data_IF_601997568698
#
_entry.id   IF_601997568698
#
_cell.length_a   1.000
_cell.length_b   1.000
_cell.length_c   1.000
_cell.angle_alpha   90.00
_cell.angle_beta   90.00
_cell.angle_gamma   90.00
#
_symmetry.space_group_name_H-M   'P 1'
#
loop_
_entity.id
_entity.type
_entity.pdbx_description
1 polymer ?
#
# COMPACT_ATOMS: atom_id res chain seq x y z
N UNK A 1 3.03 12.74 -21.81
CA UNK A 1 2.29 11.38 -21.69
C UNK A 1 2.78 10.62 -20.62
N UNK A 2 1.20 11.27 -19.44
CA UNK A 2 1.31 10.21 -18.89
C UNK A 2 -0.13 8.80 -19.01
N UNK A 3 0.56 7.52 -18.89
CA UNK A 3 -0.24 7.01 -19.45
C UNK A 3 -1.05 6.73 -18.16
N UNK A 4 -2.48 6.62 -18.56
CA UNK A 4 -3.88 6.31 -17.75
C UNK A 4 -3.46 4.83 -17.10
N UNK A 5 -3.52 5.07 -15.95
CA UNK A 5 -3.35 3.54 -14.99
C UNK A 5 -4.73 3.27 -14.87
N UNK A 6 -5.27 2.28 -15.71
CA UNK A 6 -6.87 1.87 -15.83
C UNK A 6 -6.50 0.32 -15.64
N UNK A 7 -7.07 0.50 -13.81
CA UNK A 7 -7.42 -1.05 -13.45
C UNK A 7 -8.39 -1.45 -13.67
N UNK A 8 -7.38 -3.10 -14.38
CA UNK A 8 -8.60 -4.16 -15.17
C UNK A 8 -9.61 -4.86 -13.93
N UNK A 9 -10.64 -4.81 -14.21
CA UNK A 9 -11.68 -5.44 -14.03
C UNK A 9 -12.29 -6.64 -14.34
N UNK A 10 -12.44 -7.91 -13.90
CA UNK A 10 -12.73 -9.15 -13.41
C UNK A 10 -14.20 -9.21 -13.61
N UNK A 11 -15.50 -9.22 -14.47
CA UNK A 11 -16.87 -9.88 -13.63
C UNK A 11 -17.05 -11.04 -14.42
N UNK A 12 -17.42 -12.01 -13.36
CA UNK A 12 -17.65 -13.06 -13.56
C UNK A 12 -19.03 -13.61 -13.31
N UNK A 13 -20.21 -14.09 -14.35
CA UNK A 13 -21.68 -14.15 -14.02
C UNK A 13 -21.95 -15.81 -14.65
N UNK A 14 -22.34 -16.35 -13.74
CA UNK A 14 -22.46 -17.61 -13.74
C UNK A 14 -24.07 -18.38 -13.21
N UNK A 15 -24.50 -19.20 -14.23
CA UNK A 15 -25.79 -19.67 -13.89
C UNK A 15 -25.70 -21.09 -14.08
N UNK A 16 -25.73 -21.77 -12.98
CA UNK A 16 -25.68 -22.95 -12.35
C UNK A 16 -26.90 -23.67 -12.51
N UNK A 17 -26.70 -25.20 -13.35
CA UNK A 17 -27.58 -26.20 -13.80
C UNK A 17 -28.08 -25.84 -11.71
N UNK A 18 -29.76 -27.24 -11.92
CA UNK A 18 -30.33 -27.16 -10.64
C UNK A 18 -29.82 -28.17 -9.86
N UNK A 19 -29.95 -28.23 -8.66
CA UNK A 19 -29.30 -28.23 -7.11
C UNK A 19 -30.19 -29.35 -6.91
N UNK A 20 -31.35 -29.82 -7.60
CA UNK A 20 -31.97 -30.76 -6.90
C UNK A 20 -31.46 -32.30 -7.23
N UNK A 21 -32.33 -33.27 -6.30
CA UNK A 21 -31.75 -34.48 -6.43
C UNK A 21 -32.18 -35.24 -7.48
N UNK A 22 -31.21 -36.01 -8.51
CA UNK A 22 -31.81 -37.08 -9.16
C UNK A 22 -32.69 -38.43 -8.87
N UNK A 23 -33.20 -38.43 -8.02
CA UNK A 23 -34.19 -39.38 -7.35
C UNK A 23 -35.61 -38.85 -7.08
N UNK A 24 -35.33 -37.53 -7.78
CA UNK A 24 -36.88 -36.73 -7.99
C UNK A 24 -37.44 -36.45 -9.87
N UNK A 25 -36.27 -36.77 -10.27
CA UNK A 25 -36.49 -36.54 -11.70
C UNK A 25 -36.71 -37.54 -12.49
N UNK A 26 -36.63 -38.99 -12.05
CA UNK A 26 -37.28 -40.36 -12.74
C UNK A 26 -36.56 -40.64 -13.54
N UNK A 27 -35.27 -40.31 -13.79
CA UNK A 27 -34.34 -40.26 -15.60
C UNK A 27 -33.60 -41.44 -15.29
N UNK A 28 -34.05 -42.04 -16.45
CA UNK A 28 -33.40 -43.11 -16.84
C UNK A 28 -32.23 -43.56 -18.17
N UNK A 29 -31.50 -44.29 -18.32
CA UNK A 29 -30.58 -44.79 -19.34
C UNK A 29 -29.65 -43.76 -19.38
N UNK A 30 -29.64 -42.45 -21.02
CA UNK A 30 -28.41 -41.68 -21.02
C UNK A 30 -28.46 -40.24 -20.58
N UNK A 31 -30.33 -40.31 -19.80
CA UNK A 31 -30.19 -38.99 -19.33
C UNK A 31 -29.85 -39.17 -18.07
N UNK A 32 -29.74 -40.11 -17.01
CA UNK A 32 -29.63 -40.27 -16.03
C UNK A 32 -27.41 -40.22 -15.69
N UNK A 33 -27.04 -40.71 -16.63
CA UNK A 33 -25.30 -40.62 -17.06
C UNK A 33 -25.52 -38.69 -17.25
N UNK A 34 -25.88 -38.05 -18.26
CA UNK A 34 -25.96 -37.15 -18.03
C UNK A 34 -26.51 -35.83 -17.07
N UNK A 35 -27.23 -35.88 -16.39
CA UNK A 35 -27.18 -35.65 -14.90
C UNK A 35 -26.34 -36.07 -14.30
N UNK A 36 -25.93 -37.19 -13.92
CA UNK A 36 -24.70 -37.30 -13.35
C UNK A 36 -23.53 -36.56 -13.32
N UNK A 37 -23.13 -36.60 -14.46
CA UNK A 37 -22.41 -35.53 -15.01
C UNK A 37 -22.85 -33.58 -14.35
N UNK A 38 -24.07 -33.69 -14.89
CA UNK A 38 -24.25 -32.45 -14.43
C UNK A 38 -23.52 -31.72 -12.81
N UNK A 39 -24.46 -32.81 -11.48
CA UNK A 39 -24.31 -32.97 -10.32
C UNK A 39 -23.15 -33.40 -9.91
N UNK A 40 -22.49 -33.74 -10.19
CA UNK A 40 -20.87 -34.05 -10.41
C UNK A 40 -19.89 -32.51 -9.75
N UNK A 41 -20.52 -31.50 -10.65
CA UNK A 41 -19.72 -30.19 -10.85
C UNK A 41 -19.92 -29.25 -9.62
N UNK A 42 -21.79 -29.40 -9.25
CA UNK A 42 -22.25 -29.03 -8.12
C UNK A 42 -21.99 -29.51 -7.06
N UNK A 43 -21.60 -30.55 -6.83
CA UNK A 43 -21.54 -31.89 -5.63
C UNK A 43 -19.83 -30.89 -5.26
N UNK A 44 -18.87 -31.32 -6.37
CA UNK A 44 -17.45 -30.62 -6.34
C UNK A 44 -17.65 -28.94 -5.38
N UNK A 45 -18.37 -28.24 -6.45
CA UNK A 45 -18.68 -26.91 -5.75
C UNK A 45 -18.94 -26.76 -4.26
N UNK A 46 -20.44 -27.64 -3.81
CA UNK A 46 -20.17 -27.93 -2.16
C UNK A 46 -19.15 -28.69 -1.11
N UNK A 47 -18.55 -29.51 -1.82
CA UNK A 47 -16.67 -30.01 -1.16
C UNK A 47 -16.09 -28.83 -0.88
N UNK A 48 -16.00 -28.02 -2.30
CA UNK A 48 -14.60 -27.28 -2.12
C UNK A 48 -15.56 -25.91 -0.97
N UNK A 49 -16.82 -25.28 -1.22
CA UNK A 49 -16.94 -24.33 0.31
C UNK A 49 -17.04 -25.32 1.29
N UNK A 50 -17.39 -26.27 1.73
CA UNK A 50 -17.44 -26.85 2.87
C UNK A 50 -15.93 -26.62 3.39
N UNK A 51 -14.73 -27.52 2.60
CA UNK A 51 -13.50 -27.12 2.75
C UNK A 51 -13.02 -25.93 3.67
N UNK A 52 -13.52 -24.92 2.50
CA UNK A 52 -12.99 -23.55 2.90
C UNK A 52 -13.71 -22.78 4.02
N UNK A 53 -14.66 -23.17 4.19
CA UNK A 53 -15.53 -22.74 5.73
C UNK A 53 -15.14 -23.24 7.05
N UNK A 54 -14.78 -24.52 6.88
CA UNK A 54 -14.24 -25.82 8.10
C UNK A 54 -12.33 -24.83 8.02
N UNK A 55 -11.93 -24.91 7.21
CA UNK A 55 -10.93 -23.71 7.41
C UNK A 55 -9.59 -24.66 7.94
N UNK A 56 -9.75 -25.80 8.34
CA UNK A 56 -9.08 -27.15 8.82
C UNK A 56 -8.22 -27.22 7.58
N UNK A 57 -8.25 -27.03 6.75
CA UNK A 57 -7.92 -28.87 5.49
C UNK A 57 -6.96 -27.32 4.65
N UNK A 58 -5.62 -27.77 4.15
CA UNK A 58 -4.91 -26.70 3.69
C UNK A 58 -4.89 -26.98 2.39
N UNK A 59 -5.27 -28.35 2.00
CA UNK A 59 -5.71 -28.37 0.49
C UNK A 59 -7.21 -28.48 -0.03
N UNK A 60 -7.37 -27.27 -1.00
CA UNK A 60 -9.29 -27.29 -1.03
C UNK A 60 -8.89 -27.47 -2.47
N UNK A 61 -10.29 -28.71 -3.03
CA UNK A 61 -10.16 -29.59 -4.26
C UNK A 61 -11.09 -29.10 -5.45
N UNK A 62 -10.43 -27.49 -5.85
CA UNK A 62 -10.57 -27.24 -7.06
C UNK A 62 -10.67 -28.15 -8.05
N UNK A 63 -9.93 -28.92 -8.21
CA UNK A 63 -9.21 -29.76 -9.69
C UNK A 63 -10.25 -30.88 -9.75
N UNK A 64 -11.54 -31.07 -8.68
CA UNK A 64 -12.10 -31.86 -8.85
C UNK A 64 -13.32 -31.92 -10.16
N UNK A 65 -13.55 -30.45 -10.65
CA UNK A 65 -14.55 -30.14 -11.51
C UNK A 65 -14.02 -29.12 -12.44
N UNK A 66 -14.35 -29.42 -13.35
CA UNK A 66 -13.77 -28.17 -14.17
C UNK A 66 -14.73 -26.72 -13.97
N UNK A 67 -15.40 -26.27 -13.09
CA UNK A 67 -15.96 -25.22 -12.90
C UNK A 67 -15.66 -24.80 -11.70
N UNK A 68 -15.23 -25.72 -11.04
CA UNK A 68 -14.21 -25.18 -9.26
C UNK A 68 -12.79 -24.82 -9.90
N UNK A 69 -12.22 -25.20 -10.98
CA UNK A 69 -11.12 -24.49 -11.07
C UNK A 69 -11.37 -23.25 -12.15
N UNK A 70 -11.96 -22.68 -13.16
CA UNK A 70 -12.99 -21.47 -13.40
C UNK A 70 -13.08 -20.33 -12.15
N UNK A 71 -13.65 -20.95 -11.05
CA UNK A 71 -14.27 -20.35 -10.20
C UNK A 71 -13.17 -20.09 -9.14
N UNK A 72 -11.89 -20.46 -9.13
CA UNK A 72 -11.19 -21.05 -7.72
C UNK A 72 -10.45 -19.24 -7.18
N UNK A 73 -10.84 -18.23 -8.04
CA UNK A 73 -10.66 -16.74 -7.74
C UNK A 73 -11.87 -16.37 -7.19
N UNK A 74 -12.75 -16.87 -7.15
CA UNK A 74 -14.60 -16.67 -6.91
C UNK A 74 -14.32 -16.87 -5.36
N UNK A 75 -13.93 -18.20 -5.23
CA UNK A 75 -14.22 -19.02 -4.19
C UNK A 75 -13.16 -19.00 -3.19
N UNK A 76 -12.56 -17.72 -2.49
CA UNK A 76 -11.63 -17.64 -1.57
C UNK A 76 -9.95 -16.95 -2.06
N UNK A 77 -10.34 -16.47 -3.45
CA UNK A 77 -9.33 -15.89 -3.85
C UNK A 77 -9.72 -14.33 -4.09
N UNK A 78 -8.98 -13.24 -5.46
CA UNK A 78 -9.50 -12.25 -5.38
C UNK A 78 -10.44 -11.55 -6.26
N UNK A 79 -11.61 -11.60 -5.57
CA UNK A 79 -12.77 -11.35 -6.52
C UNK A 79 -13.93 -11.11 -5.24
N UNK A 80 -14.56 -10.23 -4.95
CA UNK A 80 -15.87 -9.78 -4.64
C UNK A 80 -16.59 -10.94 -5.14
N UNK A 81 -17.51 -12.00 -4.27
CA UNK A 81 -18.61 -12.66 -4.81
C UNK A 81 -19.58 -12.72 -4.22
N UNK A 82 -20.34 -12.31 -4.59
CA UNK A 82 -22.42 -12.83 -4.31
C UNK A 82 -22.82 -13.93 -5.26
N UNK A 83 -23.41 -14.62 -4.00
CA UNK A 83 -24.18 -15.64 -4.16
C UNK A 83 -25.45 -15.35 -4.32
N UNK A 84 -26.51 -15.77 -5.64
CA UNK A 84 -27.80 -15.96 -5.30
C UNK A 84 -28.53 -17.17 -5.14
N UNK A 85 -29.29 -17.23 -3.75
CA UNK A 85 -29.99 -18.13 -3.83
C UNK A 85 -31.47 -18.10 -4.09
N UNK A 86 -31.95 -18.94 -5.68
CA UNK A 86 -33.18 -19.16 -5.91
C UNK A 86 -33.86 -20.24 -5.26
N UNK A 87 -34.81 -20.10 -4.73
CA UNK A 87 -36.31 -21.02 -3.82
C UNK A 87 -37.73 -20.60 -4.49
N UNK A 88 -37.95 -21.92 -4.57
CA UNK A 88 -39.48 -22.10 -4.90
C UNK A 88 -40.53 -21.94 -3.48
N UNK A 89 -41.41 -21.23 -3.72
CA UNK A 89 -41.87 -21.38 -1.80
C UNK A 89 -43.30 -22.35 -2.03
N UNK A 90 -43.32 -23.30 -2.85
CA UNK A 90 -44.33 -24.45 -2.82
C UNK A 90 -43.36 -25.38 -1.98
N UNK A 91 -44.99 -25.98 -1.54
CA UNK A 91 -44.77 -27.11 -0.42
C UNK A 91 -43.93 -28.36 -0.51
N UNK A 92 -44.18 -28.63 -2.07
CA UNK A 92 -43.60 -29.93 -2.71
C UNK A 92 -41.81 -29.69 -2.81
N UNK A 93 -41.77 -28.06 -2.73
CA UNK A 93 -40.01 -28.20 -2.90
C UNK A 93 -39.11 -28.20 -1.29
N UNK A 94 -40.11 -27.52 -0.35
CA UNK A 94 -39.67 -27.55 0.72
C UNK A 94 -37.92 -27.90 1.42
N UNK A 95 -37.91 -29.28 0.45
CA UNK A 95 -37.02 -29.95 1.65
C UNK A 95 -35.81 -29.59 0.30
N UNK A 96 -35.74 -29.08 -0.92
CA UNK A 96 -34.68 -28.81 -1.69
C UNK A 96 -34.41 -27.04 -1.20
N UNK A 97 -35.52 -26.37 -1.15
CA UNK A 97 -35.38 -25.15 -0.65
C UNK A 97 -34.48 -24.99 0.75
N UNK A 98 -34.59 -25.47 1.44
CA UNK A 98 -33.93 -25.96 3.24
C UNK A 98 -32.75 -26.10 2.48
N UNK A 99 -32.55 -26.62 1.47
CA UNK A 99 -31.21 -27.86 1.08
C UNK A 99 -29.84 -26.55 0.68
N UNK A 100 -30.72 -25.75 -0.34
CA UNK A 100 -30.35 -24.72 -1.03
C UNK A 100 -30.27 -23.15 -0.14
N UNK A 101 -31.13 -23.30 1.28
CA UNK A 101 -30.96 -22.36 1.68
C UNK A 101 -29.50 -22.74 3.20
N UNK A 102 -29.07 -23.90 3.44
CA UNK A 102 -28.55 -24.29 3.96
C UNK A 102 -26.76 -24.26 3.71
N UNK A 103 -26.96 -24.45 2.18
CA UNK A 103 -26.02 -23.92 1.28
C UNK A 103 -25.60 -22.72 1.11
N UNK A 104 -26.19 -21.78 0.90
CA UNK A 104 -26.49 -20.65 0.89
C UNK A 104 -25.75 -20.13 2.33
N UNK A 105 -26.11 -20.63 3.51
CA UNK A 105 -25.32 -20.00 4.72
C UNK A 105 -24.30 -20.67 4.65
N UNK A 106 -23.86 -21.64 4.37
CA UNK A 106 -22.07 -22.37 4.06
C UNK A 106 -21.52 -20.99 3.49
N UNK A 107 -21.94 -21.20 2.44
CA UNK A 107 -21.24 -20.04 1.44
C UNK A 107 -21.05 -18.79 2.01
N UNK A 108 -21.64 -18.07 2.73
CA UNK A 108 -21.85 -16.73 3.39
C UNK A 108 -20.44 -16.58 4.61
N UNK A 109 -20.01 -17.70 4.84
CA UNK A 109 -18.99 -17.47 5.51
C UNK A 109 -17.69 -17.63 5.17
N UNK A 110 -17.63 -18.05 3.84
CA UNK A 110 -16.51 -17.86 2.54
C UNK A 110 -15.39 -16.49 3.03
N UNK A 111 -14.23 -16.59 3.35
CA UNK A 111 -13.65 -15.39 3.07
C UNK A 111 -12.90 -15.15 1.89
N UNK A 112 -13.14 -14.08 1.17
CA UNK A 112 -12.89 -13.59 0.15
C UNK A 112 -11.79 -12.56 0.86
N UNK A 113 -10.24 -12.50 -0.38
CA UNK A 113 -9.35 -11.79 -0.22
C UNK A 113 -8.85 -10.39 -1.72
N UNK A 114 -10.55 -9.51 -1.86
CA UNK A 114 -9.64 -8.73 -2.92
C UNK A 114 -9.19 -7.62 -3.05
N UNK A 115 -8.32 -7.59 -4.33
CA UNK A 115 -7.29 -6.81 -4.00
C UNK A 115 -7.54 -5.72 -5.29
N UNK A 116 -6.81 -4.37 -5.69
CA UNK A 116 -6.88 -3.97 -6.94
C UNK A 116 -5.63 -4.77 -7.61
N UNK A 117 -6.70 -4.63 -8.94
CA UNK A 117 -6.23 -5.33 -9.92
C UNK A 117 -5.53 -4.32 -10.75
N UNK A 118 -4.07 -3.90 -10.91
CA UNK A 118 -3.07 -3.61 -11.46
C UNK A 118 -2.28 -4.07 -12.50
N UNK A 119 -2.49 -3.23 -13.95
CA UNK A 119 -1.55 -4.07 -14.88
C UNK A 119 -0.02 -4.05 -14.04
N UNK A 120 0.95 -5.16 -14.30
CA UNK A 120 2.04 -5.27 -13.68
C UNK A 120 2.86 -4.57 -14.42
N UNK A 121 2.78 -3.28 -15.72
CA UNK A 121 3.13 -2.70 -16.24
C UNK A 121 3.03 -1.15 -15.71
N UNK A 122 2.10 -0.88 -15.21
CA UNK A 122 1.85 0.32 -13.97
C UNK A 122 1.70 0.41 -12.76
N UNK A 123 2.17 -1.13 -11.97
CA UNK A 123 2.99 -1.11 -10.75
C UNK A 123 4.21 -1.47 -11.05
N UNK A 124 4.89 -2.30 -12.07
CA UNK A 124 6.49 -1.17 -12.34
C UNK A 124 6.97 -0.02 -12.36
N UNK A 125 5.81 0.74 -13.21
CA UNK A 125 6.23 1.93 -13.27
C UNK A 125 6.50 2.48 -12.16
N UNK A 126 5.15 2.81 -11.32
CA UNK A 126 4.87 3.37 -10.26
C UNK A 126 6.38 2.95 -9.19
N UNK A 127 6.74 1.50 -9.16
CA UNK A 127 7.96 1.29 -8.20
C UNK A 127 9.81 2.24 -8.61
N UNK A 128 9.59 2.04 -10.36
CA UNK A 128 10.63 3.05 -10.65
C UNK A 128 10.27 4.29 -11.02
N UNK A 129 9.26 4.93 -10.66
CA UNK A 129 8.84 6.43 -10.67
C UNK A 129 9.32 6.82 -8.94
N UNK A 130 9.13 5.66 -8.02
CA UNK A 130 9.29 6.00 -6.60
C UNK A 130 10.94 5.66 -6.47
N UNK A 131 11.60 4.93 -6.82
CA UNK A 131 13.21 5.00 -7.01
C UNK A 131 13.40 6.04 -7.42
N UNK A 132 12.82 6.60 -8.55
CA UNK A 132 13.70 7.80 -9.61
C UNK A 132 13.60 8.81 -8.42
N UNK A 133 11.92 9.14 -7.77
CA UNK A 133 12.09 9.99 -6.90
C UNK A 133 13.30 10.13 -5.54
N UNK A 134 13.33 9.21 -4.97
CA UNK A 134 13.79 8.65 -3.97
C UNK A 134 15.33 9.16 -4.32
N UNK A 135 16.24 8.41 -5.36
CA UNK A 135 17.29 8.37 -5.78
C UNK A 135 18.01 10.38 -5.90
N UNK A 136 16.76 10.71 -6.76
CA UNK A 136 16.94 12.58 -6.62
C UNK A 136 16.97 13.04 -5.30
N UNK A 137 15.75 12.44 -4.63
CA UNK A 137 15.89 13.26 -3.34
C UNK A 137 17.63 13.10 -2.43
N UNK A 138 18.16 11.77 -2.60
CA UNK A 138 19.47 11.96 -1.99
C UNK A 138 20.27 12.72 -2.95
N UNK A 139 20.61 12.89 -3.70
CA UNK A 139 21.25 14.14 -4.80
C UNK A 139 21.16 14.75 -4.26
N UNK A 140 19.65 15.67 -4.50
CA UNK A 140 19.40 17.05 -3.81
C UNK A 140 19.96 16.82 -2.29
N UNK A 141 20.34 15.90 -1.28
CA UNK A 141 20.31 16.41 -0.13
C UNK A 141 22.04 16.35 0.43
N UNK A 142 23.12 15.54 -0.83
CA UNK A 142 24.52 15.90 -0.98
C UNK A 142 24.52 16.68 -1.34
N UNK A 143 23.85 17.77 -2.68
CA UNK A 143 24.08 18.70 -3.07
C UNK A 143 24.01 20.14 -2.54
N UNK A 144 22.99 19.82 -0.92
CA UNK A 144 23.24 20.79 -0.03
C UNK A 144 24.39 20.96 0.93
N UNK A 145 24.75 20.12 1.09
CA UNK A 145 26.12 19.83 2.08
C UNK A 145 27.78 20.26 1.56
N UNK A 146 27.42 20.24 0.10
CA UNK A 146 28.68 20.41 -0.94
C UNK A 146 29.11 22.15 -0.86
N UNK A 147 28.03 22.90 -0.86
CA UNK A 147 28.26 24.02 -0.80
C UNK A 147 28.16 25.40 -0.48
N UNK A 148 27.86 25.04 0.86
CA UNK A 148 27.89 26.17 1.79
C UNK A 148 29.01 26.28 3.19
N UNK A 149 29.86 25.55 3.50
CA UNK A 149 30.78 25.23 4.14
C UNK A 149 32.40 25.24 3.20
N UNK A 150 32.30 25.32 1.88
CA UNK A 150 33.87 25.72 1.53
C UNK A 150 34.30 26.90 0.71
N UNK A 151 33.10 28.04 0.68
CA UNK A 151 33.29 28.95 0.09
C UNK A 151 33.25 30.56 0.60
N UNK A 152 33.38 30.53 2.31
CA UNK A 152 32.77 31.85 2.81
C UNK A 152 33.53 31.90 4.05
N UNK A 153 35.07 31.47 4.81
CA UNK A 153 35.64 32.56 5.58
C UNK A 153 35.68 33.55 4.78
N UNK A 154 35.79 34.25 3.73
CA UNK A 154 36.62 35.01 3.35
C UNK A 154 35.38 36.66 2.09
N UNK A 155 34.21 35.74 1.97
CA UNK A 155 33.49 36.63 0.80
C UNK A 155 32.33 37.29 2.28
N UNK A 156 32.83 36.76 3.21
CA UNK A 156 32.14 37.64 4.61
C UNK A 156 32.65 38.65 4.90
N UNK A 157 33.67 39.08 4.83
CA UNK A 157 34.59 39.70 5.74
C UNK A 157 35.00 41.06 4.68
N UNK A 158 34.81 40.85 3.52
CA UNK A 158 35.03 41.87 2.16
C UNK A 158 33.98 42.79 2.64
N UNK A 159 32.53 42.33 2.62
CA UNK A 159 31.29 43.06 2.53
C UNK A 159 30.92 44.12 3.86
N UNK A 160 31.56 43.62 4.60
CA UNK A 160 31.84 44.52 5.99
C UNK A 160 32.96 45.64 6.18
N UNK A 161 34.16 45.07 5.10
CA UNK A 161 34.85 46.05 5.16
C UNK A 161 34.64 47.41 4.08
N UNK A 162 33.53 47.27 3.23
CA UNK A 162 33.33 48.05 1.96
C UNK A 162 32.11 49.15 2.68
N UNK A 163 31.15 48.94 3.58
CA UNK A 163 30.44 49.58 4.20
C UNK A 163 30.61 50.12 5.71
N UNK A 164 32.07 50.24 5.54
CA UNK A 164 32.95 50.88 6.66
C UNK A 164 33.63 52.16 6.26
N UNK A 165 34.15 51.95 5.07
CA UNK A 165 34.60 53.52 4.34
C UNK A 165 34.48 54.20 3.59
N UNK A 166 32.27 54.36 3.95
CA UNK A 166 32.09 55.35 3.36
C UNK A 166 31.56 56.54 4.27
N UNK A 167 31.80 57.05 5.21
CA UNK A 167 31.37 57.73 5.95
C UNK A 167 32.48 58.47 7.03
N UNK A 168 33.27 59.16 6.11
CA UNK A 168 34.19 60.44 7.42
C UNK A 168 33.72 61.46 7.48
N UNK A 169 33.55 62.23 8.36
CA UNK A 169 33.30 63.53 9.04
C UNK A 169 32.27 64.39 9.32
N UNK A 170 31.60 64.05 10.35
CA UNK A 170 31.63 65.22 11.15
C UNK A 170 32.24 65.44 12.33
N UNK A 171 33.17 66.42 12.86
CA UNK A 171 33.63 66.33 14.00
C UNK A 171 33.41 67.66 14.28
N UNK A 172 33.17 68.25 15.69
CA UNK A 172 33.23 69.82 16.66
C UNK A 172 32.05 69.65 17.16
N UNK A 173 31.11 70.15 18.46
CA UNK A 173 32.10 71.04 19.13
C UNK A 173 31.32 70.39 20.51
N UNK A 174 31.75 70.17 21.85
CA UNK A 174 30.63 70.61 23.11
C UNK A 174 31.51 70.32 24.55
N UNK A 175 32.54 70.54 25.03
CA UNK A 175 32.77 70.43 26.46
C UNK A 175 31.96 69.91 26.86
N UNK A 176 32.94 69.27 28.20
CA UNK A 176 33.37 68.88 29.37
C UNK A 176 33.37 67.51 30.74
N UNK A 177 34.50 67.49 31.29
CA UNK A 177 34.28 66.55 32.15
C UNK A 177 35.16 64.87 32.32
N UNK A 178 36.29 65.26 33.04
CA UNK A 178 36.96 63.72 33.17
C UNK A 178 36.37 62.90 34.39
N UNK A 179 36.82 61.94 35.20
CA UNK A 179 37.97 61.25 34.74
C UNK A 179 37.75 59.66 34.98
N UNK A 180 38.35 58.82 33.96
CA UNK A 180 39.11 57.54 34.49
C UNK A 180 38.66 55.85 35.69
N UNK A 181 38.88 54.91 34.85
CA UNK A 181 39.97 54.20 35.62
C UNK A 181 40.09 52.79 34.21
N UNK A 182 41.33 52.74 34.60
CA UNK A 182 41.81 51.18 33.08
C UNK A 182 41.49 51.09 31.88
N UNK A 183 42.13 51.44 31.27
CA UNK A 183 42.71 50.12 29.61
C UNK A 183 43.65 49.71 30.19
N UNK A 184 44.41 49.14 29.68
CA UNK A 184 45.29 48.11 30.21
C UNK A 184 45.05 46.49 30.42
N UNK A 185 44.90 45.42 29.94
CA UNK A 185 45.95 44.76 28.96
C UNK A 185 45.77 44.25 27.99
N UNK A 186 45.51 44.47 26.84
CA UNK A 186 46.40 44.36 25.48
C UNK A 186 46.97 43.00 25.52
N UNK A 187 46.75 42.30 24.78
CA UNK A 187 47.50 41.25 24.04
C UNK A 187 48.03 40.20 24.86
N UNK A 188 47.19 39.49 25.14
CA UNK A 188 48.21 38.01 25.49
C UNK A 188 47.21 36.78 24.75
N UNK A 189 47.14 36.22 24.11
CA UNK A 189 46.47 34.70 23.84
C UNK A 189 45.35 34.84 22.27
N UNK A 190 45.93 35.43 21.22
CA UNK A 190 45.87 34.18 20.27
C UNK A 190 46.52 33.10 20.38
N UNK A 191 45.92 31.85 19.75
CA UNK A 191 46.46 30.55 19.68
C UNK A 191 45.94 29.67 20.77
N UNK A 192 45.09 28.97 20.21
CA UNK A 192 44.83 27.50 20.39
C UNK A 192 43.21 26.86 20.44
N UNK A 193 42.57 26.16 19.51
CA UNK A 193 43.27 25.53 18.56
C UNK A 193 41.48 25.01 17.78
N UNK A 194 41.36 25.02 16.95
CA UNK A 194 40.59 23.96 15.96
C UNK A 194 41.18 22.89 15.14
N UNK A 195 40.50 21.55 14.77
CA UNK A 195 39.39 21.06 15.32
C UNK A 195 38.89 19.67 15.77
N UNK A 196 37.65 19.41 16.11
CA UNK A 196 37.67 17.83 15.62
C UNK A 196 35.96 18.02 15.36
N UNK A 197 35.78 16.95 13.95
CA UNK A 197 34.18 17.18 13.45
C UNK A 197 33.13 15.99 14.15
N UNK A 198 32.40 16.35 13.09
CA UNK A 198 30.88 14.71 12.77
C UNK A 198 30.14 14.18 13.63
N UNK A 199 28.95 14.15 13.14
CA UNK A 199 27.78 13.53 13.69
C UNK A 199 27.75 12.73 14.81
N UNK A 200 26.23 12.90 15.18
CA UNK A 200 25.39 12.37 15.76
C UNK A 200 23.86 12.37 15.51
N UNK A 201 23.49 12.60 14.39
CA UNK A 201 21.94 12.43 14.50
C UNK A 201 21.29 11.22 14.94
N UNK A 202 20.36 10.57 16.60
CA UNK A 202 20.00 9.71 16.69
C UNK A 202 18.43 10.63 17.37
N UNK A 203 17.16 10.51 16.84
CA UNK A 203 16.33 10.45 17.30
C UNK A 203 15.74 9.60 19.14
N UNK A 204 15.89 10.61 19.70
CA UNK A 204 15.20 10.00 20.91
C UNK A 204 13.97 10.56 21.70
N UNK A 205 12.54 10.25 21.40
CA UNK A 205 11.21 10.15 21.55
C UNK A 205 11.28 11.53 22.79
N UNK A 206 10.38 12.30 22.52
CA UNK A 206 9.60 12.79 23.86
C UNK A 206 8.27 13.18 23.21
N UNK A 207 6.89 12.34 23.58
CA UNK A 207 5.74 12.84 24.11
C UNK A 207 5.68 14.49 23.80
N UNK A 208 4.40 14.53 22.90
CA UNK A 208 3.03 14.37 23.42
C UNK A 208 2.01 13.99 22.40
#
# INVERSE_FOLDING_TARGET
>A
LLGCISPSGKLNLVDLAGSERQSKTGATGERLREATKINLSLSALGNVISALVDGRSKYIPYRDSKLTRLLQDSLGGNTRTLMIACLSPADNNYEESLSTLRYANRAKSIQNRPRINEDPKDALLREYQEEIKKLRALISGQLGTANLSTFCPFIMQLCWLVSCLKHPLIFLQGHSRAPQKQRRTRLKRQLQAVPTLLYHFTISSCIV
#
